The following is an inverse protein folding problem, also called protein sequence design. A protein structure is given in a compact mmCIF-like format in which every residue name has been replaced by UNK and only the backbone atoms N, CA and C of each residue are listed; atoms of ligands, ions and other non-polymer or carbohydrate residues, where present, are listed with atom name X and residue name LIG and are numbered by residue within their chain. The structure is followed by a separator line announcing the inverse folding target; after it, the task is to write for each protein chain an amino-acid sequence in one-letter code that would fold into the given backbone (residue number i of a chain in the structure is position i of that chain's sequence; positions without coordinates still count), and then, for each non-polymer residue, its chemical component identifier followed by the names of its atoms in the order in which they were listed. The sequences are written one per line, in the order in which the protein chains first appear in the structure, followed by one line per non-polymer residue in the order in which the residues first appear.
data_IF_797368713012
#
_entry.id   IF_797368713012
#
_cell.length_a   1.000
_cell.length_b   1.000
_cell.length_c   1.000
_cell.angle_alpha   90.00
_cell.angle_beta   90.00
_cell.angle_gamma   90.00
#
_symmetry.space_group_name_H-M   'P 1'
#
loop_
_entity.id
_entity.type
_entity.pdbx_description
1 polymer ?
#
# COMPACT_ATOMS: atom_id res chain seq x y z
N UNK A 1 1.40 -6.11 -29.57
CA UNK A 1 2.06 -5.17 -28.58
C UNK A 1 0.96 -4.19 -28.07
N UNK A 2 -0.13 -3.85 -28.36
CA UNK A 2 -1.06 -2.78 -27.51
C UNK A 2 -1.52 -3.86 -27.09
N UNK A 3 -2.14 -5.47 -27.09
CA UNK A 3 -2.72 -6.21 -26.84
C UNK A 3 -2.04 -6.25 -25.49
N UNK A 4 -1.17 -6.81 -25.62
CA UNK A 4 0.06 -7.28 -24.28
C UNK A 4 0.25 -5.90 -23.13
N UNK A 5 0.22 -5.02 -24.19
CA UNK A 5 0.83 -3.78 -23.17
C UNK A 5 -0.61 -3.17 -22.33
N UNK A 6 -1.71 -3.44 -23.14
CA UNK A 6 -3.15 -3.44 -22.69
C UNK A 6 -2.99 -4.25 -20.97
N UNK A 7 -2.69 -5.48 -21.58
CA UNK A 7 -2.87 -6.70 -20.41
C UNK A 7 -2.20 -6.23 -19.02
N UNK A 8 -0.87 -5.94 -19.40
CA UNK A 8 -0.08 -5.42 -18.32
C UNK A 8 -0.35 -4.28 -17.29
N UNK A 9 -1.20 -3.21 -18.64
CA UNK A 9 -1.88 -2.42 -17.60
C UNK A 9 -2.95 -2.41 -16.77
N UNK A 10 -3.67 -3.60 -16.89
CA UNK A 10 -4.70 -3.90 -16.73
C UNK A 10 -4.60 -4.43 -15.21
N UNK A 11 -2.97 -6.02 -15.21
CA UNK A 11 -2.69 -6.84 -13.96
C UNK A 11 -2.23 -5.25 -12.99
N UNK A 12 -1.58 -4.44 -13.55
CA UNK A 12 -1.04 -3.19 -12.99
C UNK A 12 -2.62 -2.44 -11.95
N UNK A 13 -3.27 -2.26 -12.61
CA UNK A 13 -4.54 -1.26 -12.17
C UNK A 13 -4.99 -2.40 -11.44
N UNK A 14 -5.43 -4.12 -11.38
CA UNK A 14 -5.79 -4.81 -10.56
C UNK A 14 -5.31 -5.13 -9.05
N UNK A 15 -3.53 -4.93 -9.43
CA UNK A 15 -2.85 -4.12 -7.96
C UNK A 15 -3.26 -2.94 -7.62
N UNK A 16 -3.51 -2.52 -8.03
CA UNK A 16 -3.60 -0.96 -7.03
C UNK A 16 -3.98 -0.58 -8.23
N UNK A 17 -5.32 0.68 -7.73
CA UNK A 17 -6.47 1.77 -8.72
C UNK A 17 -5.47 2.47 -9.03
N UNK A 18 -4.36 3.04 -8.34
CA UNK A 18 -3.56 4.45 -8.47
C UNK A 18 -2.85 4.42 -9.73
N UNK A 19 -2.40 2.89 -10.54
CA UNK A 19 -2.24 2.58 -11.78
C UNK A 19 -3.10 3.14 -12.88
N UNK A 20 -4.39 3.51 -12.73
CA UNK A 20 -5.38 3.71 -14.05
C UNK A 20 -5.10 5.05 -14.98
N UNK A 21 -4.81 6.10 -14.32
CA UNK A 21 -4.52 7.16 -14.49
C UNK A 21 -3.21 7.27 -15.67
N UNK A 22 -2.20 6.09 -15.09
CA UNK A 22 -0.93 5.94 -16.11
C UNK A 22 -1.24 5.35 -16.90
N UNK A 23 -2.36 4.27 -17.52
CA UNK A 23 -2.94 3.53 -18.72
C UNK A 23 -4.00 4.52 -19.11
N UNK A 24 -4.88 5.43 -18.70
CA UNK A 24 -5.39 6.41 -19.25
C UNK A 24 -4.71 7.16 -20.19
N UNK A 25 -3.94 7.86 -19.60
CA UNK A 25 -3.13 8.69 -20.09
C UNK A 25 -2.39 8.23 -21.33
N UNK A 26 -1.71 6.65 -21.34
CA UNK A 26 -1.20 6.35 -22.93
C UNK A 26 -2.12 5.96 -23.61
N UNK A 27 -3.03 5.38 -23.18
CA UNK A 27 -4.30 5.10 -24.12
C UNK A 27 -4.61 6.93 -24.95
N UNK A 28 -4.98 7.71 -23.84
CA UNK A 28 -5.36 9.30 -24.78
C UNK A 28 -3.89 9.56 -25.44
N UNK A 29 -2.49 9.40 -25.34
CA UNK A 29 -1.87 9.68 -26.05
C UNK A 29 -1.83 9.10 -27.53
N UNK A 30 -2.00 7.99 -27.47
CA UNK A 30 -1.97 6.44 -28.43
C UNK A 30 -3.00 7.29 -29.63
N UNK A 31 -4.40 7.44 -28.94
CA UNK A 31 -5.14 8.29 -30.42
C UNK A 31 -4.77 9.89 -30.83
N UNK A 32 -4.00 10.32 -29.64
CA UNK A 32 -4.21 11.54 -30.33
C UNK A 32 -2.46 11.80 -31.02
N UNK A 33 -1.99 10.96 -31.19
CA UNK A 33 -0.75 10.78 -31.69
C UNK A 33 -0.53 9.68 -33.34
N UNK A 34 -1.62 8.86 -33.26
CA UNK A 34 -2.07 8.41 -34.49
C UNK A 34 -3.26 8.56 -35.00
N UNK A 35 -3.96 9.68 -34.76
CA UNK A 35 -5.25 9.22 -35.05
C UNK A 35 -6.22 8.12 -35.76
N UNK A 36 -6.66 7.79 -36.79
CA UNK A 36 -7.19 6.33 -36.82
C UNK A 36 -6.22 5.36 -36.49
N UNK A 37 -5.28 4.97 -37.24
CA UNK A 37 -4.39 3.97 -36.43
C UNK A 37 -4.33 3.82 -34.74
N UNK A 38 -4.31 5.32 -34.23
CA UNK A 38 -4.07 5.45 -32.79
C UNK A 38 -5.14 5.13 -31.95
N UNK A 39 -6.73 5.32 -32.74
CA UNK A 39 -7.81 4.83 -32.14
C UNK A 39 -7.78 3.54 -32.22
N UNK A 40 -7.44 2.68 -33.15
CA UNK A 40 -6.93 0.67 -33.30
C UNK A 40 -6.49 0.58 -32.18
N UNK A 41 -5.61 1.11 -32.41
CA UNK A 41 -4.62 1.03 -30.96
C UNK A 41 -4.70 1.02 -29.70
N UNK A 42 -5.62 2.16 -29.62
CA UNK A 42 -6.35 2.50 -28.13
C UNK A 42 -7.32 1.34 -27.53
N UNK A 43 -7.99 0.55 -28.93
CA UNK A 43 -9.12 0.02 -28.57
C UNK A 43 -8.33 -1.68 -28.10
N UNK A 44 -7.25 -1.88 -29.02
CA UNK A 44 -6.22 -3.17 -28.41
C UNK A 44 -6.14 -3.27 -26.65
N UNK A 45 -5.66 -1.80 -26.62
CA UNK A 45 -4.88 -1.25 -25.34
C UNK A 45 -5.74 -1.59 -24.41
N UNK A 46 -7.01 -1.05 -24.66
CA UNK A 46 -8.27 -1.26 -23.48
C UNK A 46 -8.74 -2.69 -23.71
N UNK A 47 -8.71 -3.43 -24.95
CA UNK A 47 -8.97 -4.57 -24.71
C UNK A 47 -8.46 -5.55 -23.98
N UNK A 48 -6.79 -5.37 -23.84
CA UNK A 48 -5.93 -5.96 -23.11
C UNK A 48 -5.87 -5.55 -21.85
N UNK A 49 -6.34 -4.72 -21.37
CA UNK A 49 -6.68 -4.07 -19.63
C UNK A 49 -7.36 -4.46 -19.21
N UNK A 50 -9.07 -5.05 -20.27
CA UNK A 50 -10.32 -6.02 -19.45
C UNK A 50 -9.36 -7.43 -19.31
N UNK A 51 -8.77 -7.89 -20.01
CA UNK A 51 -8.04 -8.93 -19.92
C UNK A 51 -7.23 -9.23 -18.68
N UNK A 52 -6.25 -8.04 -18.65
CA UNK A 52 -5.44 -7.60 -17.09
C UNK A 52 -6.32 -7.71 -16.17
N UNK A 53 -7.40 -7.25 -16.33
CA UNK A 53 -8.14 -6.92 -15.15
C UNK A 53 -9.38 -8.34 -14.58
N UNK A 54 -9.46 -9.23 -15.26
CA UNK A 54 -9.96 -10.45 -14.76
C UNK A 54 -10.11 -10.65 -13.50
N UNK A 55 -8.82 -10.58 -12.86
CA UNK A 55 -8.82 -11.04 -11.32
C UNK A 55 -9.61 -10.17 -10.70
N UNK A 56 -9.48 -8.73 -10.78
CA UNK A 56 -10.46 -7.92 -9.99
C UNK A 56 -11.83 -7.84 -10.72
N UNK A 57 -11.86 -8.11 -11.72
CA UNK A 57 -13.73 -8.56 -12.23
C UNK A 57 -14.16 -9.63 -11.76
N UNK A 58 -13.30 -11.26 -11.82
CA UNK A 58 -13.96 -12.09 -10.69
C UNK A 58 -13.79 -11.76 -9.39
N UNK A 59 -13.18 -11.10 -8.82
CA UNK A 59 -13.45 -10.57 -6.95
C UNK A 59 -14.81 -9.85 -6.89
N UNK A 60 -15.26 -9.07 -8.02
CA UNK A 60 -16.36 -8.33 -8.28
C UNK A 60 -17.75 -9.11 -8.65
N UNK A 61 -17.63 -10.09 -9.06
CA UNK A 61 -18.62 -11.33 -9.32
C UNK A 61 -18.82 -12.39 -8.67
N UNK A 62 -17.86 -12.40 -7.49
CA UNK A 62 -18.05 -13.33 -6.14
C UNK A 62 -18.14 -13.06 -4.75
N UNK A 63 -18.33 -11.64 -4.96
CA UNK A 63 -18.23 -10.93 -3.41
C UNK A 63 -18.51 -9.28 -4.39
N UNK A 64 -19.60 -9.36 -4.63
CA UNK A 64 -19.95 -7.74 -5.20
C UNK A 64 -20.15 -6.66 -4.11
N UNK A 65 -20.90 -7.02 -2.97
CA UNK A 65 -20.66 -6.40 -1.54
C UNK A 65 -19.26 -5.62 -1.18
N UNK A 66 -18.67 -6.73 -1.20
CA UNK A 66 -17.12 -6.66 -0.29
C UNK A 66 -16.31 -6.16 -1.58
N UNK A 67 -16.13 -6.68 -2.23
CA UNK A 67 -15.95 -5.90 -3.45
C UNK A 67 -15.98 -4.01 -3.64
N UNK A 68 -17.08 -3.93 -3.77
CA UNK A 68 -18.09 -2.31 -3.69
C UNK A 68 -17.59 -1.59 -2.69
N UNK A 69 -17.84 -2.42 -1.58
CA UNK A 69 -17.38 -1.70 0.21
C UNK A 69 -15.95 -1.38 0.02
N UNK A 70 -15.20 -2.39 -0.16
CA UNK A 70 -13.48 -2.20 0.02
C UNK A 70 -12.92 -1.21 -0.98
N UNK A 71 -13.12 -1.56 -2.52
CA UNK A 71 -12.90 -0.48 -3.14
C UNK A 71 -13.32 1.53 -3.22
N UNK A 72 -14.98 1.02 -2.97
CA UNK A 72 -15.51 2.44 -2.97
C UNK A 72 -15.37 2.96 -2.17
N UNK A 73 -16.53 2.31 -0.79
CA UNK A 73 -16.80 2.70 0.12
C UNK A 73 -16.11 3.19 1.29
N UNK A 74 -15.00 2.37 1.75
CA UNK A 74 -14.18 2.04 2.21
C UNK A 74 -12.89 3.09 2.15
N UNK A 75 -12.57 3.33 0.83
CA UNK A 75 -11.46 4.03 0.14
C UNK A 75 -11.89 6.05 0.33
N UNK A 76 -13.42 6.06 0.40
CA UNK A 76 -13.96 7.24 0.18
C UNK A 76 -14.57 7.74 1.72
N UNK A 77 -14.26 6.55 2.67
CA UNK A 77 -14.98 7.07 4.08
C UNK A 77 -14.06 6.28 5.30
N UNK A 78 -13.35 5.81 5.33
CA UNK A 78 -12.92 5.46 6.17
C UNK A 78 -11.42 6.24 6.52
N UNK A 79 -10.48 6.77 5.22
CA UNK A 79 -9.72 7.15 6.06
C UNK A 79 -9.64 8.83 6.44
N UNK A 80 -10.59 9.32 5.75
CA UNK A 80 -11.36 10.31 6.48
C UNK A 80 -11.67 10.22 8.02
N UNK A 81 -12.56 9.49 8.48
CA UNK A 81 -13.14 9.23 9.55
C UNK A 81 -12.27 9.30 10.65
N UNK A 82 -11.28 8.07 10.17
CA UNK A 82 -9.58 7.91 10.91
C UNK A 82 -8.82 9.06 11.47
N UNK A 83 -8.54 9.91 10.53
CA UNK A 83 -7.79 10.93 10.26
C UNK A 83 -8.17 12.29 11.17
N UNK A 84 -9.88 12.41 10.77
CA UNK A 84 -10.57 13.04 11.55
C UNK A 84 -10.41 12.86 13.00
N UNK A 85 -10.87 12.16 13.34
CA UNK A 85 -10.79 11.43 14.69
C UNK A 85 -10.09 11.23 15.33
N UNK A 86 -8.21 11.37 15.25
CA UNK A 86 -7.27 11.28 15.20
C UNK A 86 -6.21 12.34 15.34
N UNK A 87 -7.12 13.97 14.75
CA UNK A 87 -6.40 15.16 14.81
C UNK A 87 -5.51 15.46 13.47
N UNK A 88 -5.65 14.44 12.69
CA UNK A 88 -4.66 14.69 11.60
C UNK A 88 -5.85 15.10 10.20
N UNK A 89 -6.65 15.95 10.28
CA UNK A 89 -7.27 15.98 9.23
C UNK A 89 -6.29 17.38 8.25
N UNK A 90 -5.57 17.97 8.72
CA UNK A 90 -4.89 18.36 7.60
C UNK A 90 -4.19 17.86 6.81
N UNK A 91 -4.05 16.73 6.85
CA UNK A 91 -3.75 15.90 5.32
C UNK A 91 -4.27 15.51 4.94
N UNK A 92 -5.92 15.36 5.07
CA UNK A 92 -6.93 15.01 3.92
C UNK A 92 -7.26 16.14 3.11
N UNK A 93 -6.70 17.49 3.02
CA UNK A 93 -7.00 18.76 2.01
C UNK A 93 -6.06 18.67 1.11
N UNK A 94 -6.45 19.38 0.62
CA UNK A 94 -6.10 19.69 -1.26
C UNK A 94 -4.67 20.20 -0.79
N UNK A 95 -4.38 21.11 -0.05
CA UNK A 95 -2.61 21.64 0.31
C UNK A 95 -2.02 20.65 1.29
N UNK A 96 -2.52 19.79 2.33
CA UNK A 96 -2.19 18.93 2.84
C UNK A 96 -1.35 17.66 1.72
N UNK A 97 -2.35 17.47 0.87
CA UNK A 97 -1.92 16.18 -0.32
C UNK A 97 -0.80 16.72 -1.36
N UNK A 98 -0.99 18.08 -1.28
CA UNK A 98 0.23 18.49 -2.54
C UNK A 98 1.44 18.89 -1.78
N UNK A 99 1.60 19.24 -0.38
CA UNK A 99 2.72 18.98 1.02
C UNK A 99 3.26 17.91 0.23
N UNK A 100 2.50 16.80 1.09
CA UNK A 100 2.91 15.77 1.41
C UNK A 100 3.84 14.88 -0.12
N UNK A 101 3.01 14.92 -1.23
CA UNK A 101 3.33 15.30 -2.79
C UNK A 101 4.11 15.82 -3.19
N UNK A 102 4.74 16.52 -2.61
CA UNK A 102 6.06 17.49 -3.01
C UNK A 102 7.45 17.09 -1.88
N UNK A 103 6.72 16.47 -0.34
CA UNK A 103 7.71 15.93 0.65
C UNK A 103 8.12 14.81 -0.28
N UNK A 104 7.33 13.58 -0.70
CA UNK A 104 7.72 12.28 -0.84
C UNK A 104 8.46 12.61 -2.25
N UNK A 105 8.30 13.27 -3.52
CA UNK A 105 9.08 13.58 -4.26
C UNK A 105 10.26 13.77 -4.09
N UNK A 106 10.65 14.58 -2.76
CA UNK A 106 11.69 15.21 -2.58
C UNK A 106 12.58 14.40 -1.40
N UNK A 107 11.97 13.29 -0.96
CA UNK A 107 12.66 12.25 -0.31
C UNK A 107 13.91 11.68 -1.02
N UNK A 108 13.85 11.86 -2.99
CA UNK A 108 14.44 10.90 -3.62
C UNK A 108 15.25 11.87 -4.57
N UNK A 109 15.50 11.32 -5.67
CA UNK A 109 15.91 11.92 -7.21
C UNK A 109 14.54 12.17 -8.00
N UNK A 110 13.46 11.99 -7.54
CA UNK A 110 12.14 12.46 -8.21
C UNK A 110 12.22 13.71 -8.77
N UNK A 111 12.07 14.40 -7.64
CA UNK A 111 11.66 15.68 -7.47
C UNK A 111 12.74 16.97 -8.36
N UNK A 112 14.20 16.51 -8.56
CA UNK A 112 15.52 17.04 -9.10
C UNK A 112 15.43 16.23 -10.69
N UNK A 113 15.04 14.48 -11.13
CA UNK A 113 14.86 14.55 -12.13
C UNK A 113 13.55 15.12 -13.02
N UNK A 114 12.82 15.77 -12.29
CA UNK A 114 10.99 16.02 -12.76
C UNK A 114 11.68 17.46 -13.19
N UNK A 115 12.46 18.29 -12.22
CA UNK A 115 12.71 20.13 -12.70
C UNK A 115 14.08 19.95 -13.34
N UNK A 116 14.80 19.06 -13.97
CA UNK A 116 16.06 19.00 -14.91
C UNK A 116 14.98 18.35 -16.22
N UNK A 117 13.84 17.49 -16.25
CA UNK A 117 13.22 17.36 -17.27
C UNK A 117 12.50 18.80 -17.49
N UNK A 118 12.08 19.02 -16.70
CA UNK A 118 10.58 20.93 -17.36
C UNK A 118 11.83 21.48 -18.04
N UNK A 119 12.83 21.46 -17.55
CA UNK A 119 13.85 22.78 -18.00
C UNK A 119 14.45 22.44 -19.05
N UNK A 120 15.00 21.39 -19.22
CA UNK A 120 15.61 20.73 -20.68
C UNK A 120 14.07 20.78 -21.38
N UNK A 121 12.71 20.63 -21.30
CA UNK A 121 11.65 20.66 -21.94
C UNK A 121 11.42 21.65 -22.53
N UNK A 122 11.84 22.93 -21.41
CA UNK A 122 11.48 24.46 -21.80
C UNK A 122 12.25 24.90 -22.89
N UNK A 123 13.41 24.84 -22.75
CA UNK A 123 14.99 25.07 -22.97
C UNK A 123 15.22 24.43 -24.48
N UNK A 124 14.13 23.54 -24.95
CA UNK A 124 14.60 22.41 -26.09
C UNK A 124 13.79 22.28 -26.73
N UNK A 125 12.71 23.81 -27.03
CA UNK A 125 11.45 24.29 -27.79
C UNK A 125 11.53 23.34 -29.31
N UNK A 126 12.45 23.30 -29.66
CA UNK A 126 12.62 22.70 -31.66
C UNK A 126 12.90 21.73 -31.74
N UNK A 127 13.18 20.75 -30.97
CA UNK A 127 13.53 19.56 -31.55
C UNK A 127 12.51 18.55 -31.61
N UNK A 128 11.97 17.95 -32.75
CA UNK A 128 10.62 16.81 -33.42
C UNK A 128 10.94 15.70 -32.16
N UNK A 129 10.23 15.86 -31.08
CA UNK A 129 9.87 15.10 -29.93
C UNK A 129 9.62 13.38 -30.38
N UNK A 130 10.28 12.50 -30.04
CA UNK A 130 10.15 11.50 -30.14
C UNK A 130 8.81 11.10 -29.71
N UNK A 131 7.98 10.38 -30.46
CA UNK A 131 6.55 9.74 -29.86
C UNK A 131 6.99 8.70 -28.58
N UNK A 132 7.84 8.34 -28.21
CA UNK A 132 8.46 7.75 -27.37
C UNK A 132 8.80 8.98 -25.93
N UNK A 133 9.54 9.62 -25.70
CA UNK A 133 9.30 10.86 -25.33
C UNK A 133 8.19 11.83 -24.74
N UNK A 134 7.25 11.98 -25.97
CA UNK A 134 6.25 12.70 -25.54
C UNK A 134 5.17 11.87 -24.47
N UNK A 135 5.51 10.25 -24.96
CA UNK A 135 4.85 9.53 -24.25
C UNK A 135 5.10 9.29 -22.67
N UNK A 136 6.65 9.21 -22.37
CA UNK A 136 6.94 9.51 -21.01
C UNK A 136 6.25 10.45 -20.53
N UNK A 137 6.32 11.90 -21.27
CA UNK A 137 5.45 12.96 -20.58
C UNK A 137 3.89 12.76 -19.87
N UNK A 138 3.40 12.30 -21.13
CA UNK A 138 2.26 11.79 -20.89
C UNK A 138 1.80 10.72 -19.70
N UNK A 139 2.87 9.86 -19.86
CA UNK A 139 2.35 8.56 -18.42
C UNK A 139 3.25 9.25 -17.26
N UNK A 140 3.83 10.51 -16.94
CA UNK A 140 4.40 10.93 -15.77
C UNK A 140 3.11 11.95 -15.15
N UNK A 141 2.37 12.83 -16.31
CA UNK A 141 1.12 13.24 -15.76
C UNK A 141 0.64 12.41 -15.41
N UNK A 142 0.26 11.35 -15.62
CA UNK A 142 -0.92 10.20 -15.49
C UNK A 142 -0.24 9.57 -13.80
N UNK A 143 0.91 9.29 -13.69
CA UNK A 143 1.17 8.92 -12.56
C UNK A 143 1.33 9.76 -11.31
N UNK A 144 1.61 11.25 -11.62
CA UNK A 144 1.13 12.05 -10.73
C UNK A 144 -0.21 12.46 -10.43
N UNK A 145 -1.19 11.92 -11.36
CA UNK A 145 -2.60 12.29 -11.08
C UNK A 145 -3.26 11.18 -10.43
N UNK A 146 -2.18 10.03 -10.83
CA UNK A 146 -2.47 8.90 -9.98
C UNK A 146 -2.08 8.47 -8.53
N UNK A 147 -0.97 9.01 -7.67
CA UNK A 147 0.04 9.37 -6.63
C UNK A 147 -0.70 10.69 -5.64
N UNK A 148 -2.08 11.95 -6.82
CA UNK A 148 -2.76 12.18 -5.99
C UNK A 148 -4.15 12.41 -5.90
N UNK A 149 -4.75 11.09 -6.12
CA UNK A 149 -6.14 10.87 -6.11
C UNK A 149 -6.47 10.39 -4.97
N UNK A 150 -5.54 9.41 -4.00
CA UNK A 150 -5.62 8.37 -2.87
C UNK A 150 -5.79 9.79 -2.10
N UNK A 151 -6.88 9.31 -0.62
CA UNK A 151 -6.77 10.35 0.51
C UNK A 151 -6.20 9.23 1.77
N UNK A 152 -5.54 9.68 2.53
CA UNK A 152 -4.43 10.88 2.39
C UNK A 152 -3.47 10.45 1.20
N UNK A 153 -2.53 11.22 0.75
CA UNK A 153 -1.47 10.88 -0.12
C UNK A 153 -0.34 10.33 1.15
N UNK A 154 0.53 8.88 0.10
CA UNK A 154 1.37 8.35 0.63
C UNK A 154 2.78 7.49 -0.32
N UNK A 155 3.49 7.61 -0.08
CA UNK A 155 4.87 7.54 -0.51
C UNK A 155 4.84 6.82 -1.40
N UNK A 156 4.22 5.49 -1.36
CA UNK A 156 4.08 4.20 -1.95
C UNK A 156 2.83 4.64 -3.33
N UNK A 157 2.56 5.61 -3.47
CA UNK A 157 1.58 6.09 -4.82
C UNK A 157 2.34 6.38 -5.69
N UNK A 158 3.41 7.06 -5.63
CA UNK A 158 4.53 7.46 -6.88
C UNK A 158 5.00 6.25 -7.57
N UNK A 159 4.84 4.73 -6.88
CA UNK A 159 5.31 3.79 -7.42
C UNK A 159 5.03 3.85 -9.34
N UNK A 160 4.02 4.16 -9.35
CA UNK A 160 3.89 4.33 -10.86
C UNK A 160 4.50 4.90 -12.27
N UNK A 161 4.87 6.29 -11.07
CA UNK A 161 5.92 7.64 -11.76
C UNK A 161 7.29 7.22 -12.03
N UNK A 162 7.41 5.59 -11.21
CA UNK A 162 9.13 5.18 -11.58
C UNK A 162 9.41 4.78 -13.01
N UNK A 163 8.64 3.95 -14.07
CA UNK A 163 9.04 3.66 -15.06
C UNK A 163 8.67 4.74 -15.99
N UNK A 164 8.08 5.94 -16.06
CA UNK A 164 8.28 6.76 -16.93
C UNK A 164 9.11 7.77 -16.79
N UNK A 165 9.30 7.92 -15.25
CA UNK A 165 10.39 8.54 -15.00
C UNK A 165 11.88 8.13 -15.81
N UNK A 166 11.91 7.13 -15.31
CA UNK A 166 13.30 6.53 -15.91
C UNK A 166 13.51 6.43 -17.24
N UNK A 167 12.06 6.03 -18.36
CA UNK A 167 12.21 6.43 -19.64
C UNK A 167 12.39 7.99 -20.03
N UNK A 168 11.53 8.91 -19.65
CA UNK A 168 12.24 9.76 -19.42
C UNK A 168 13.75 10.68 -19.29
N UNK A 169 14.60 10.15 -18.60
CA UNK A 169 15.96 10.10 -18.23
C UNK A 169 16.58 9.28 -19.11
N UNK A 170 16.26 8.45 -19.49
CA UNK A 170 16.81 8.00 -21.05
C UNK A 170 17.22 8.51 -21.94
N UNK A 171 15.88 9.10 -22.13
CA UNK A 171 15.98 10.57 -23.58
C UNK A 171 16.55 11.48 -23.16
N UNK A 172 16.91 12.03 -22.07
CA UNK A 172 17.74 13.12 -21.09
C UNK A 172 18.91 12.66 -21.60
N UNK A 173 19.63 11.88 -20.78
CA UNK A 173 21.13 11.12 -21.14
C UNK A 173 21.21 11.00 -22.38
N UNK A 174 20.57 10.14 -23.75
CA UNK A 174 20.96 10.76 -24.98
C UNK A 174 20.90 11.62 -26.08
N UNK A 175 19.96 12.89 -25.41
CA UNK A 175 20.48 13.93 -25.76
C UNK A 175 21.61 14.62 -25.09
N UNK A 176 21.89 14.36 -24.02
CA UNK A 176 23.27 14.81 -22.95
C UNK A 176 24.49 14.37 -23.76
N UNK A 177 24.42 13.50 -24.44
CA UNK A 177 25.91 13.02 -25.41
C UNK A 177 26.31 14.10 -26.30
N UNK A 178 25.38 14.15 -26.95
CA UNK A 178 25.63 16.11 -27.05
C UNK A 178 26.14 17.23 -26.74
N UNK A 179 25.75 17.50 -25.61
CA UNK A 179 26.18 18.45 -24.35
C UNK A 179 27.69 18.58 -24.37
N UNK A 180 28.14 19.34 -24.01
CA UNK A 180 29.58 19.81 -23.44
C UNK A 180 29.61 18.56 -22.43
N UNK A 181 30.94 18.68 -21.98
CA UNK A 181 31.55 17.46 -20.82
C UNK A 181 31.01 18.23 -19.59
N UNK A 182 30.94 19.56 -19.65
CA UNK A 182 31.17 20.04 -18.11
C UNK A 182 29.58 19.92 -17.85
N UNK A 183 28.57 20.37 -18.86
CA UNK A 183 27.04 20.10 -18.65
C UNK A 183 26.44 19.26 -18.46
N UNK A 184 27.16 17.55 -18.79
CA UNK A 184 26.99 16.58 -19.17
C UNK A 184 27.56 16.07 -17.31
N UNK A 185 28.56 16.77 -16.77
CA UNK A 185 29.08 15.78 -15.66
C UNK A 185 28.29 16.45 -14.54
N UNK A 186 27.66 18.33 -14.71
CA UNK A 186 26.75 18.51 -13.85
C UNK A 186 25.43 18.20 -13.64
N UNK A 187 24.77 17.37 -14.68
CA UNK A 187 23.75 17.09 -14.90
C UNK A 187 23.39 15.75 -13.79
N UNK A 188 24.66 14.52 -14.51
CA UNK A 188 25.15 13.18 -13.46
C UNK A 188 25.42 13.64 -11.68
N UNK A 189 26.18 14.57 -11.74
CA UNK A 189 26.61 15.30 -10.91
C UNK A 189 25.21 15.69 -9.56
N UNK A 190 24.29 16.57 -10.07
CA UNK A 190 22.92 16.86 -9.59
C UNK A 190 22.11 15.59 -9.37
N UNK A 191 22.03 14.36 -10.28
CA UNK A 191 21.43 13.26 -9.84
C UNK A 191 22.20 12.58 -9.38
N UNK A 192 23.18 12.56 -9.16
CA UNK A 192 23.74 11.82 -8.19
C UNK A 192 23.55 12.32 -6.75
N UNK A 193 23.40 13.57 -6.51
CA UNK A 193 23.46 14.47 -4.92
C UNK A 193 22.02 13.97 -4.76
N UNK A 194 21.05 14.40 -5.59
CA UNK A 194 20.07 14.53 -5.14
C UNK A 194 19.43 12.92 -4.92
N UNK A 195 20.65 12.27 -5.41
CA UNK A 195 19.61 10.42 -4.42
C UNK A 195 19.91 10.07 -3.55
N UNK A 196 21.00 10.71 -2.99
CA UNK A 196 21.21 11.11 -1.26
C UNK A 196 20.29 10.50 -0.32
N UNK A 197 19.76 11.98 -0.38
CA UNK A 197 18.45 11.98 1.33
C UNK A 197 17.53 10.45 0.82
N UNK A 198 16.79 9.72 -0.20
CA UNK A 198 16.66 8.86 -0.09
C UNK A 198 17.54 7.42 -0.12
N UNK A 199 18.84 7.58 0.25
CA UNK A 199 19.51 6.47 0.86
C UNK A 199 19.80 6.72 1.93
N UNK A 200 19.75 8.05 2.77
CA UNK A 200 19.61 8.16 4.44
C UNK A 200 18.66 6.78 4.58
N UNK A 201 17.35 6.79 5.03
CA UNK A 201 16.75 5.87 5.45
C UNK A 201 17.26 3.93 5.12
N UNK A 202 17.43 4.09 3.80
CA UNK A 202 17.61 2.64 3.70
C UNK A 202 19.09 2.28 4.57
N UNK A 203 20.21 3.02 4.83
CA UNK A 203 21.64 3.35 5.61
C UNK A 203 21.32 3.06 6.52
N UNK A 204 20.11 3.95 7.16
CA UNK A 204 20.20 3.18 8.65
C UNK A 204 19.43 2.17 9.13
N UNK A 205 18.17 1.93 7.98
CA UNK A 205 17.42 0.66 7.90
C UNK A 205 18.74 -0.34 8.03
N UNK A 206 19.89 -0.74 6.91
CA UNK A 206 20.95 -1.41 6.88
C UNK A 206 21.50 -1.25 8.49
N UNK A 207 22.05 -0.26 8.63
CA UNK A 207 22.99 -0.25 9.61
C UNK A 207 22.35 -0.80 11.14
N UNK A 208 20.77 -0.40 11.68
CA UNK A 208 20.28 -1.36 12.38
C UNK A 208 20.23 -2.44 12.22
N UNK A 209 20.00 -3.31 11.21
CA UNK A 209 19.67 -4.90 10.70
C UNK A 209 21.24 -5.30 10.98
N UNK A 210 22.42 -4.42 10.64
CA UNK A 210 23.87 -5.20 10.80
C UNK A 210 23.85 -4.69 12.49
N UNK A 211 23.54 -4.06 13.23
CA UNK A 211 24.09 -4.05 14.75
C UNK A 211 22.76 -4.84 15.92
N UNK A 212 21.48 -5.09 15.08
CA UNK A 212 20.49 -5.58 15.82
C UNK A 212 19.74 -6.93 15.28
N UNK A 213 20.41 -7.40 14.30
CA UNK A 213 19.67 -8.96 13.32
C UNK A 213 19.16 -8.15 12.78
N UNK A 214 18.43 -9.13 11.93
CA UNK A 214 17.33 -8.87 10.77
C UNK A 214 16.26 -9.37 11.43
N UNK A 215 15.49 -7.84 10.93
CA UNK A 215 13.91 -7.99 11.58
C UNK A 215 12.74 -8.79 11.46
N UNK A 216 13.31 -9.47 10.36
CA UNK A 216 12.50 -10.34 9.56
C UNK A 216 12.71 -11.70 10.37
N UNK A 217 14.04 -11.88 10.33
CA UNK A 217 13.83 -13.58 11.22
C UNK A 217 13.88 -13.28 12.61
N UNK A 218 13.57 -12.18 13.42
CA UNK A 218 13.42 -12.35 14.33
C UNK A 218 12.04 -12.21 14.47
N UNK A 219 10.96 -11.57 13.51
CA UNK A 219 9.70 -11.55 13.84
C UNK A 219 9.21 -12.86 13.30
N UNK A 220 10.23 -13.78 12.37
CA UNK A 220 9.58 -15.46 11.88
C UNK A 220 9.65 -16.05 13.55
N UNK A 221 11.14 -16.07 14.12
CA UNK A 221 11.12 -16.58 15.16
C UNK A 221 10.52 -16.48 16.51
N UNK A 222 9.38 -15.06 16.84
CA UNK A 222 8.98 -14.94 17.48
C UNK A 222 7.35 -15.63 16.79
N UNK A 223 6.95 -15.59 15.64
CA UNK A 223 5.69 -16.33 15.32
C UNK A 223 5.38 -18.15 15.21
N UNK A 224 7.12 -18.24 15.15
CA UNK A 224 7.01 -19.98 15.15
C UNK A 224 6.46 -20.03 16.63
N UNK A 225 7.63 -19.32 17.84
CA UNK A 225 7.12 -19.54 19.31
C UNK A 225 5.85 -18.95 19.77
N UNK A 226 5.33 -18.35 18.80
CA UNK A 226 3.82 -18.23 19.35
C UNK A 226 3.50 -19.39 19.15
N UNK A 227 3.42 -19.84 17.86
CA UNK A 227 2.42 -20.68 16.95
C UNK A 227 2.79 -21.96 18.37
N UNK A 228 3.66 -22.41 18.36
CA UNK A 228 4.20 -23.70 18.99
C UNK A 228 3.18 -23.42 20.91
N UNK A 229 3.22 -22.53 21.21
CA UNK A 229 2.86 -22.24 22.34
C UNK A 229 1.46 -22.18 22.31
N UNK A 230 0.09 -21.07 21.23
CA UNK A 230 -0.79 -21.61 21.54
C UNK A 230 -1.38 -23.42 20.98
N UNK A 231 -0.76 -23.58 20.10
CA UNK A 231 -0.84 -25.18 20.16
C UNK A 231 -0.60 -26.18 21.72
N UNK A 232 0.78 -25.50 21.87
CA UNK A 232 0.73 -26.36 23.72
C UNK A 232 -0.33 -25.94 25.10
N UNK A 233 -1.09 -24.84 24.71
CA UNK A 233 -1.88 -24.46 25.55
C UNK A 233 -3.12 -24.34 25.59
N UNK A 234 -3.38 -24.19 24.56
CA UNK A 234 -4.84 -24.27 23.93
C UNK A 234 -5.51 -25.88 23.25
N UNK A 235 -4.49 -26.23 22.79
CA UNK A 235 -4.78 -27.59 21.90
C UNK A 235 -5.28 -27.44 20.17
N UNK A 236 -5.72 -26.24 20.03
CA UNK A 236 -6.50 -25.07 19.05
C UNK A 236 -4.91 -24.99 18.53
N UNK A 237 -5.51 -24.31 16.40
CA UNK A 237 -4.49 -23.51 16.02
C UNK A 237 -5.17 -21.96 15.55
N UNK A 238 -5.89 -21.66 16.03
CA UNK A 238 -6.73 -20.66 15.43
C UNK A 238 -6.45 -19.09 16.23
N UNK A 239 -6.10 -18.07 15.32
CA UNK A 239 -5.56 -16.77 16.48
C UNK A 239 -6.30 -15.62 15.57
N UNK A 240 -7.09 -14.69 16.37
CA UNK A 240 -6.98 -13.39 16.45
C UNK A 240 -6.21 -12.39 16.08
N UNK A 241 -5.90 -11.47 15.19
CA UNK A 241 -5.26 -10.75 15.47
C UNK A 241 -5.38 -9.20 14.48
N UNK A 242 -4.73 -7.87 14.84
CA UNK A 242 -5.07 -6.98 13.79
C UNK A 242 -3.68 -6.92 13.11
N UNK A 243 -2.79 -7.41 13.46
CA UNK A 243 -1.55 -7.56 12.78
C UNK A 243 -1.03 -9.02 11.80
N UNK A 244 -2.27 -9.49 10.94
CA UNK A 244 -1.76 -11.10 10.21
C UNK A 244 -0.76 -11.30 9.73
N UNK A 245 0.27 -10.27 9.07
CA UNK A 245 1.66 -10.58 8.82
C UNK A 245 2.70 -10.75 10.00
N UNK A 246 2.45 -10.80 11.11
CA UNK A 246 3.47 -11.02 12.39
C UNK A 246 3.05 -12.39 12.44
N UNK A 247 2.55 -13.15 12.24
CA UNK A 247 1.83 -14.80 12.20
C UNK A 247 1.92 -15.82 10.95
N UNK A 248 2.79 -14.80 10.27
CA UNK A 248 2.58 -15.93 8.72
C UNK A 248 3.12 -17.37 8.66
N UNK A 249 4.61 -17.39 10.03
CA UNK A 249 5.15 -18.57 9.97
C UNK A 249 4.95 -19.36 11.20
N UNK A 250 3.60 -18.61 11.80
CA UNK A 250 3.66 -19.58 13.01
C UNK A 250 2.68 -20.53 13.06
N UNK A 251 2.33 -21.11 11.56
CA UNK A 251 1.60 -22.56 11.26
C UNK A 251 0.07 -22.19 12.41
N UNK A 252 -0.12 -21.02 12.64
CA UNK A 252 -1.39 -20.68 13.05
C UNK A 252 -2.59 -19.94 11.76
N UNK A 253 -3.74 -20.82 12.17
CA UNK A 253 -4.85 -19.90 11.38
C UNK A 253 -5.61 -19.04 11.63
N UNK A 254 -5.39 -17.98 10.53
CA UNK A 254 -6.05 -16.79 11.09
C UNK A 254 -7.70 -16.59 11.09
N UNK A 255 -7.78 -16.18 12.31
CA UNK A 255 -9.37 -15.82 12.43
C UNK A 255 -10.21 -15.10 10.95
N UNK A 256 -10.60 -15.64 10.30
CA UNK A 256 -11.46 -15.11 8.68
C UNK A 256 -11.53 -13.71 8.69
N UNK A 257 -12.38 -13.38 10.24
CA UNK A 257 -12.69 -11.84 10.55
C UNK A 257 -11.74 -11.33 10.38
N UNK A 258 -10.73 -11.16 10.84
CA UNK A 258 -9.52 -10.42 10.84
C UNK A 258 -8.46 -10.11 9.63
N UNK A 259 -8.56 -10.50 8.30
CA UNK A 259 -8.15 -10.76 7.42
C UNK A 259 -7.74 -9.32 7.49
N UNK A 260 -8.71 -8.67 7.22
CA UNK A 260 -8.13 -7.05 6.49
C UNK A 260 -7.26 -6.47 7.80
N UNK A 261 -6.75 -7.16 8.62
CA UNK A 261 -5.78 -6.50 9.65
C UNK A 261 -7.06 -5.59 10.36
N UNK A 262 -5.82 -4.17 11.17
CA UNK A 262 -6.35 -3.12 11.34
C UNK A 262 -7.32 -2.25 10.48
N UNK A 263 -6.90 -2.60 9.25
CA UNK A 263 -7.89 -1.25 8.60
C UNK A 263 -8.86 -1.08 8.74
N UNK A 264 -9.96 -2.19 8.46
CA UNK A 264 -11.71 -2.01 8.66
C UNK A 264 -11.95 -2.04 10.25
N UNK A 265 -11.05 -2.53 10.92
CA UNK A 265 -11.23 -2.45 12.69
C UNK A 265 -11.17 -1.34 13.20
N UNK A 266 -10.02 -0.13 12.96
CA UNK A 266 -9.66 0.79 13.45
C UNK A 266 -11.05 2.17 12.56
N UNK A 267 -11.56 1.78 11.66
CA UNK A 267 -12.21 2.33 11.04
C UNK A 267 -13.77 2.34 11.53
N UNK A 268 -14.00 1.11 12.22
CA UNK A 268 -15.59 0.20 12.27
C UNK A 268 -16.42 0.79 12.58
N UNK A 269 -16.34 2.10 13.36
CA UNK A 269 -17.71 2.85 13.38
C UNK A 269 -18.19 3.76 12.50
N UNK A 270 -17.54 3.64 11.00
CA UNK A 270 -17.95 4.09 9.81
C UNK A 270 -18.69 2.76 9.27
N UNK A 271 -18.67 1.73 9.63
CA UNK A 271 -19.23 0.37 8.98
C UNK A 271 -20.62 -0.15 10.02
N UNK A 272 -21.96 0.04 9.82
CA UNK A 272 -22.81 -1.11 10.58
C UNK A 272 -22.67 -1.99 11.05
N UNK A 273 -22.93 -2.89 12.23
CA UNK A 273 -22.98 -3.93 12.83
C UNK A 273 -23.59 -4.85 11.96
N UNK A 274 -24.64 -4.96 10.95
CA UNK A 274 -24.78 -5.76 10.02
C UNK A 274 -24.05 -5.72 8.99
N UNK A 275 -23.56 -4.93 8.33
CA UNK A 275 -23.00 -4.77 7.25
C UNK A 275 -21.39 -5.34 7.51
N UNK A 276 -20.79 -5.32 8.69
CA UNK A 276 -19.93 -6.05 8.89
C UNK A 276 -19.93 -7.46 9.09
N UNK A 277 -21.21 -7.83 10.18
CA UNK A 277 -21.26 -9.44 10.17
C UNK A 277 -21.54 -10.03 8.70
N UNK A 278 -22.26 -9.13 7.96
CA UNK A 278 -22.15 -9.52 6.19
C UNK A 278 -21.58 -10.19 5.48
N UNK A 279 -20.67 -9.10 5.73
CA UNK A 279 -19.11 -9.40 5.23
C UNK A 279 -17.73 -10.12 5.96
N UNK A 280 -18.27 -10.94 6.94
CA UNK A 280 -17.27 -11.54 7.93
C UNK A 280 -16.08 -10.90 8.73
N UNK A 281 -16.39 -9.53 9.37
CA UNK A 281 -15.26 -8.66 9.38
C UNK A 281 -15.50 -8.21 10.78
N UNK A 282 -14.58 -8.19 11.29
CA UNK A 282 -14.50 -7.85 13.04
C UNK A 282 -14.15 -6.43 13.05
N UNK A 283 -15.35 -5.51 13.92
CA UNK A 283 -15.20 -4.54 14.00
C UNK A 283 -15.48 -4.47 15.66
N UNK A 284 -14.99 -3.31 16.30
CA UNK A 284 -15.16 -3.17 18.03
C UNK A 284 -16.61 -3.26 17.97
N UNK A 285 -17.69 -2.82 17.40
CA UNK A 285 -18.95 -3.60 17.97
C UNK A 285 -19.60 -4.77 18.09
N UNK A 286 -18.88 -5.32 17.08
CA UNK A 286 -19.36 -6.70 17.04
C UNK A 286 -18.02 -7.53 17.90
N UNK A 287 -17.18 -7.23 18.51
CA UNK A 287 -16.26 -8.10 19.68
C UNK A 287 -17.10 -9.27 20.20
N UNK A 288 -18.45 -9.06 20.89
CA UNK A 288 -19.31 -10.13 21.50
C UNK A 288 -20.01 -11.38 20.43
N UNK A 289 -19.20 -11.02 19.26
CA UNK A 289 -19.81 -12.36 18.06
C UNK A 289 -18.61 -13.21 18.29
N UNK A 290 -17.44 -12.93 18.66
CA UNK A 290 -16.11 -13.88 19.40
C UNK A 290 -16.93 -15.21 20.22
N UNK A 291 -17.80 -14.82 21.34
CA UNK A 291 -18.20 -15.50 21.85
C UNK A 291 -18.93 -16.86 20.95
N UNK A 292 -19.49 -16.80 20.26
CA UNK A 292 -19.87 -18.18 19.37
C UNK A 292 -18.68 -19.38 18.67
N UNK A 293 -17.78 -18.61 18.40
CA UNK A 293 -16.39 -18.96 18.30
C UNK A 293 -15.47 -18.66 18.73
N UNK A 294 -14.24 -18.52 19.73
CA UNK A 294 -13.70 -17.98 20.63
C UNK A 294 -12.42 -18.33 20.22
N UNK A 295 -11.02 -17.75 19.50
CA UNK A 295 -10.39 -18.28 19.01
C UNK A 295 -9.45 -18.41 20.33
N UNK A 296 -8.52 -19.78 19.77
CA UNK A 296 -7.85 -20.21 20.63
C UNK A 296 -6.21 -19.39 21.22
N UNK A 297 -6.27 -18.11 19.95
CA UNK A 297 -5.66 -17.23 20.76
C UNK A 297 -5.59 -15.74 19.95
N UNK A 298 -5.37 -14.59 21.09
CA UNK A 298 -5.73 -13.30 20.41
C UNK A 298 -3.96 -12.69 20.62
N UNK A 299 -3.36 -12.16 19.69
CA UNK A 299 -2.12 -11.54 19.35
C UNK A 299 -2.64 -9.67 19.52
N UNK A 300 -1.45 -8.80 20.40
CA UNK A 300 -2.03 -7.64 20.39
C UNK A 300 -0.45 -6.95 20.72
N UNK A 301 -0.75 -5.78 20.50
CA UNK A 301 0.37 -4.93 21.23
C UNK A 301 0.97 -4.14 19.93
N UNK A 302 0.80 -4.48 18.40
CA UNK A 302 1.12 -4.36 17.47
C UNK A 302 0.67 -3.24 17.20
N UNK A 303 -0.68 -2.78 17.21
CA UNK A 303 -1.26 -1.28 16.89
C UNK A 303 -1.54 -0.33 17.37
N UNK A 304 -0.30 0.07 18.39
CA UNK A 304 -0.51 0.93 20.04
C UNK A 304 -0.89 2.50 19.16
N UNK A 305 -1.01 2.59 18.01
CA UNK A 305 -1.50 4.06 17.18
C UNK A 305 0.41 4.13 17.24
N UNK A 306 -0.04 5.46 15.96
CA UNK A 306 1.82 6.25 15.90
C UNK A 306 1.54 7.35 16.99
N UNK A 307 2.46 7.72 17.65
CA UNK A 307 2.76 8.79 18.45
C UNK A 307 1.46 9.96 18.61
N UNK A 308 0.98 9.83 17.67
CA UNK A 308 0.08 10.93 17.80
C UNK A 308 -1.59 10.72 17.19
N UNK A 309 -1.42 9.21 17.30
CA UNK A 309 -3.42 9.01 17.36
C UNK A 309 -3.69 8.23 18.82
N UNK A 310 -4.95 9.27 19.61
CA UNK A 310 -5.02 8.42 21.12
C UNK A 310 -5.85 7.53 20.79
N UNK A 311 -6.23 6.87 19.69
CA UNK A 311 -7.03 5.49 20.11
C UNK A 311 -6.13 4.47 19.61
N UNK A 312 -5.98 3.57 20.44
CA UNK A 312 -5.25 2.24 20.59
C UNK A 312 -6.25 1.19 20.28
N UNK A 313 -6.18 0.64 18.82
CA UNK A 313 -7.06 -0.40 17.73
C UNK A 313 -6.90 -1.68 18.94
N UNK A 314 -5.96 -2.28 19.42
CA UNK A 314 -5.89 -3.26 20.43
C UNK A 314 -6.46 -3.28 22.04
N UNK A 315 -7.06 -2.34 22.38
CA UNK A 315 -7.69 -1.84 23.57
C UNK A 315 -8.88 -3.01 23.59
N UNK A 316 -9.94 -3.12 22.91
CA UNK A 316 -10.92 -4.13 22.60
C UNK A 316 -10.81 -5.37 22.39
N UNK A 317 -9.44 -5.84 22.25
CA UNK A 317 -9.40 -7.42 21.93
C UNK A 317 -8.79 -7.82 22.88
N UNK A 318 -8.03 -6.57 23.92
CA UNK A 318 -7.55 -6.86 25.28
C UNK A 318 -8.46 -7.39 26.32
N UNK A 319 -9.39 -6.36 26.45
CA UNK A 319 -10.38 -6.00 27.06
C UNK A 319 -11.43 -7.27 26.76
N UNK A 320 -11.71 -7.58 25.62
CA UNK A 320 -12.53 -8.96 25.34
C UNK A 320 -11.68 -10.40 26.47
N UNK A 321 -10.19 -10.44 25.70
CA UNK A 321 -9.67 -11.29 26.40
C UNK A 321 -9.20 -11.87 28.06
N UNK A 322 -8.90 -10.37 28.57
CA UNK A 322 -9.34 -10.30 29.84
C UNK A 322 -10.56 -10.65 30.16
N UNK A 323 -11.80 -10.25 30.13
CA UNK A 323 -12.85 -10.42 30.34
C UNK A 323 -12.86 -12.42 30.21
N UNK A 324 -12.52 -12.65 29.50
CA UNK A 324 -12.88 -14.58 28.93
C UNK A 324 -11.79 -15.34 29.85
N UNK A 325 -10.84 -14.85 30.95
CA UNK A 325 -9.87 -15.46 30.87
C UNK A 325 -8.76 -15.84 30.22
N UNK A 326 -8.29 -15.13 29.61
CA UNK A 326 -7.41 -15.65 28.33
C UNK A 326 -6.09 -15.46 29.28
N UNK A 327 -4.77 -16.48 29.30
CA UNK A 327 -3.73 -16.17 29.94
C UNK A 327 -3.14 -15.18 28.85
N UNK A 328 -2.58 -14.58 29.94
CA UNK A 328 -1.57 -13.40 28.82
C UNK A 328 -0.14 -13.74 29.09
N UNK A 329 0.82 -14.21 28.10
CA UNK A 329 2.02 -14.34 27.96
C UNK A 329 2.60 -13.08 27.09
N UNK A 330 4.03 -12.37 27.47
CA UNK A 330 4.66 -11.43 26.55
C UNK A 330 5.64 -12.50 25.73
N UNK A 331 5.47 -11.60 23.89
CA UNK A 331 6.11 -12.45 23.11
C UNK A 331 7.34 -12.01 22.75
N UNK A 332 8.40 -12.75 22.50
CA UNK A 332 9.96 -12.61 22.60
C UNK A 332 10.34 -11.62 22.21
N UNK A 333 9.85 -10.22 21.45
CA UNK A 333 10.19 -9.45 20.60
C UNK A 333 10.24 -7.97 21.91
N UNK A 334 9.48 -8.51 23.13
CA UNK A 334 8.96 -7.68 24.21
C UNK A 334 7.91 -6.53 23.61
N UNK A 335 7.88 -6.56 22.93
CA UNK A 335 6.58 -5.40 21.96
C UNK A 335 5.32 -5.97 22.05
N UNK A 336 4.88 -7.18 21.47
CA UNK A 336 3.52 -7.85 22.05
C UNK A 336 3.03 -8.57 22.78
N UNK A 337 2.13 -8.78 23.65
CA UNK A 337 1.17 -9.65 23.82
C UNK A 337 1.00 -10.82 23.20
N UNK A 338 0.71 -12.09 23.62
CA UNK A 338 0.16 -13.34 23.57
C UNK A 338 -0.93 -13.83 24.65
N UNK A 339 -2.31 -13.67 24.16
CA UNK A 339 -3.25 -14.09 25.20
C UNK A 339 -3.76 -15.18 24.23
N UNK A 340 -3.48 -16.74 25.38
CA UNK A 340 -3.83 -17.99 25.04
C UNK A 340 -5.31 -18.52 25.80
N UNK A 341 -6.41 -19.17 24.81
CA UNK A 341 -7.30 -19.42 25.85
C UNK A 341 -6.96 -20.90 26.42
N UNK A 342 -7.17 -21.14 27.67
CA UNK A 342 -6.64 -21.95 28.51
C UNK A 342 -7.60 -23.36 28.24
N UNK A 343 -6.65 -24.56 28.14
CA UNK A 343 -7.75 -26.02 27.45
C UNK A 343 -8.54 -25.69 28.46
N UNK A 344 -9.80 -26.23 28.14
CA UNK A 344 -11.35 -26.56 28.36
C UNK A 344 -10.73 -27.88 28.98
N UNK A 345 -10.73 -28.38 30.73
CA UNK A 345 -10.66 -29.64 30.92
C UNK A 345 -12.02 -29.81 31.08
N UNK A 346 -12.07 -30.86 30.18
CA UNK A 346 -13.53 -31.79 30.18
C UNK A 346 -13.42 -32.04 31.42
N UNK A 347 -14.67 -31.85 32.37
CA UNK A 347 -14.41 -32.99 33.30
C UNK A 347 -15.25 -33.91 32.65
N UNK A 348 -15.02 -35.14 32.67
CA UNK A 348 -15.45 -36.65 32.39
C UNK A 348 -16.93 -36.85 33.54
#
# INVERSE_FOLDING_TARGET
YWLTAGSLFGLAIATKLNFAPLGLMTGLFVISAGGRCGFRAACWLAAGALIGMTPLLLAWMLAPDAFLYGILTYGATAPFAWYTANGAGDELTLVGKISDLLKYLALGPALAALTVLGINWITTRQRARSAGRRLAIWMIGGALVGAALPTPTQIQYLMPLLPPLALALGYLLDDARRWSLARRQTLLGVLCVMTVPGLVETAIGIGAMVRNGSPVLEADAAARWAGATVRRLSGDDDIATLSPHLISSSGLELDPRFATGPFAYRSGWTMGTQLARRLHVMIPATLKDMDRDPPAAILTGYEDGTRNLPKRPDDGLIAYARSRGYRVLAMPDGVGRLYVRPLRVRHR
#
